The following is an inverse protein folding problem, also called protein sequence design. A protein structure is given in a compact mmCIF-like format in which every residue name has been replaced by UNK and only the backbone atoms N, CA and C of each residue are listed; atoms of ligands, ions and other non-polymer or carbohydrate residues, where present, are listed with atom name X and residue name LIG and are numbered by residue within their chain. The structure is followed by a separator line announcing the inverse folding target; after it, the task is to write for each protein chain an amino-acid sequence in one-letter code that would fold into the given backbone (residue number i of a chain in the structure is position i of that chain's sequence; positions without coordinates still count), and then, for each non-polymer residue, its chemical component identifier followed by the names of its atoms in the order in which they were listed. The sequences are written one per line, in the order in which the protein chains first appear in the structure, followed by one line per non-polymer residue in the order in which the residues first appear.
data_IF_159987638825
#
_entry.id   IF_159987638825
#
_cell.length_a   1.000
_cell.length_b   1.000
_cell.length_c   1.000
_cell.angle_alpha   90.00
_cell.angle_beta   90.00
_cell.angle_gamma   90.00
#
_symmetry.space_group_name_H-M   'P 1'
#
loop_
_entity.id
_entity.type
_entity.pdbx_description
1 polymer ?
#
# COMPACT_ATOMS: atom_id res chain seq x y z
N UNK A 1 -0.29 2.02 2.36
CA UNK A 1 -1.67 1.72 3.19
C UNK A 1 -2.14 2.78 3.94
N UNK A 2 -3.60 2.42 3.96
CA UNK A 2 -4.64 3.67 4.24
C UNK A 2 -4.77 3.36 5.93
N UNK A 3 -4.19 4.56 6.56
CA UNK A 3 -3.73 4.66 8.20
C UNK A 3 -5.57 4.46 8.71
N UNK A 4 -6.83 4.60 8.45
CA UNK A 4 -8.22 4.24 8.87
C UNK A 4 -8.18 2.92 8.50
N UNK A 5 -8.70 2.41 7.46
CA UNK A 5 -9.35 1.38 6.30
C UNK A 5 -8.10 0.14 6.70
N UNK A 6 -7.39 0.27 6.69
CA UNK A 6 -6.39 -0.51 6.26
C UNK A 6 -5.99 -0.96 4.90
N UNK A 7 -6.74 -0.71 4.10
CA UNK A 7 -6.49 -0.79 2.59
C UNK A 7 -5.12 -0.61 2.25
N UNK A 8 -4.48 -1.62 1.38
CA UNK A 8 -3.30 -1.51 0.68
C UNK A 8 -3.23 -1.47 -0.37
N UNK A 9 -2.46 -0.42 -1.30
CA UNK A 9 -1.76 -0.91 -2.84
C UNK A 9 -0.35 -1.41 -2.93
N UNK A 10 0.01 -2.01 -3.44
CA UNK A 10 1.26 -2.36 -3.89
C UNK A 10 1.94 -3.15 -5.09
N UNK A 11 3.07 -2.50 -5.54
CA UNK A 11 3.09 -2.59 -6.71
C UNK A 11 4.70 -3.10 -6.80
N UNK A 12 5.07 -4.08 -7.44
CA UNK A 12 6.77 -4.38 -7.56
C UNK A 12 7.67 -3.53 -8.78
N UNK A 13 8.23 -2.80 -8.26
CA UNK A 13 8.72 -1.64 -8.87
C UNK A 13 10.50 -2.11 -9.21
N UNK A 14 10.88 -1.60 -10.01
CA UNK A 14 12.25 -1.79 -10.59
C UNK A 14 13.57 -1.12 -9.78
N UNK A 15 13.29 0.11 -9.20
CA UNK A 15 14.12 0.75 -8.59
C UNK A 15 13.39 1.90 -7.67
N UNK A 16 14.12 2.35 -6.62
CA UNK A 16 13.66 3.05 -5.86
C UNK A 16 14.02 4.73 -5.94
N UNK A 17 13.84 5.13 -7.61
CA UNK A 17 14.02 6.52 -7.44
C UNK A 17 12.74 7.35 -7.50
N UNK A 18 13.28 8.88 -7.21
CA UNK A 18 12.05 9.69 -7.10
C UNK A 18 10.56 9.64 -7.90
N UNK A 19 11.30 9.73 -9.71
CA UNK A 19 10.43 9.35 -10.90
C UNK A 19 8.83 8.12 -10.03
N UNK A 20 10.03 7.16 -10.02
CA UNK A 20 9.33 5.95 -9.97
C UNK A 20 7.83 5.43 -8.99
N UNK A 21 8.39 6.49 -7.86
CA UNK A 21 7.85 6.71 -6.75
C UNK A 21 6.56 8.01 -6.64
N UNK A 22 6.90 8.35 -7.55
CA UNK A 22 5.90 9.60 -7.99
C UNK A 22 5.21 8.80 -9.08
N UNK A 23 4.98 8.25 -9.58
CA UNK A 23 4.03 7.13 -10.66
C UNK A 23 3.12 6.16 -9.36
N UNK A 24 3.98 5.89 -8.38
CA UNK A 24 3.75 4.50 -7.48
C UNK A 24 2.74 5.69 -6.62
N UNK A 25 2.93 6.57 -6.48
CA UNK A 25 2.06 7.53 -5.91
C UNK A 25 0.68 7.98 -6.36
N UNK A 26 1.03 8.41 -7.25
CA UNK A 26 -0.87 8.85 -8.80
C UNK A 26 -1.08 7.58 -9.00
N UNK A 27 -0.88 6.12 -8.75
CA UNK A 27 -1.72 4.90 -8.98
C UNK A 27 -2.05 4.69 -7.45
N UNK A 28 -1.42 4.67 -6.64
CA UNK A 28 -2.34 4.72 -5.50
C UNK A 28 -3.48 5.79 -5.37
N UNK A 29 -3.04 7.18 -5.56
CA UNK A 29 -4.41 7.88 -5.48
C UNK A 29 -5.23 7.24 -6.39
N UNK A 30 -5.33 6.92 -7.45
CA UNK A 30 -6.41 6.48 -8.57
C UNK A 30 -7.04 5.13 -7.21
N UNK A 31 -6.17 4.54 -7.49
CA UNK A 31 -6.75 2.93 -6.88
C UNK A 31 -7.74 3.69 -5.25
N UNK A 32 -7.25 4.30 -4.47
CA UNK A 32 -8.11 4.99 -3.00
C UNK A 32 -9.37 5.63 -3.70
N UNK A 33 -9.21 6.46 -4.57
CA UNK A 33 -9.98 6.84 -5.10
C UNK A 33 -11.35 6.20 -6.15
N UNK A 34 -11.35 5.13 -6.35
CA UNK A 34 -12.13 4.07 -7.08
C UNK A 34 -12.55 3.34 -5.68
N UNK A 35 -12.41 3.43 -4.61
CA UNK A 35 -12.97 2.97 -2.93
C UNK A 35 -13.19 3.97 -2.30
N UNK A 36 -13.59 5.30 -3.07
CA UNK A 36 -14.22 6.41 -2.96
C UNK A 36 -13.73 7.25 -1.79
N UNK A 37 -12.06 6.96 -1.57
CA UNK A 37 -11.15 7.71 -0.98
C UNK A 37 -10.40 9.21 -1.74
N UNK A 38 -11.42 9.77 -2.04
CA UNK A 38 -11.23 11.22 -3.28
C UNK A 38 -10.13 11.74 -2.55
N UNK A 39 -10.15 12.18 -0.69
CA UNK A 39 -9.11 13.04 -0.43
C UNK A 39 -8.30 12.48 0.26
N UNK A 40 -6.77 12.77 -0.14
CA UNK A 40 -5.79 12.59 1.05
C UNK A 40 -5.40 13.91 1.75
N UNK A 41 -5.12 13.44 3.06
CA UNK A 41 -4.86 15.06 3.76
C UNK A 41 -3.62 15.22 3.95
N UNK A 42 -3.08 13.65 4.51
CA UNK A 42 -1.25 13.76 4.50
C UNK A 42 -0.99 11.96 3.57
N UNK A 43 0.39 12.42 3.74
CA UNK A 43 1.58 10.63 3.36
C UNK A 43 2.19 11.12 4.13
N UNK A 44 2.69 9.93 5.15
CA UNK A 44 3.21 9.73 6.22
C UNK A 44 4.54 8.35 5.32
N UNK A 45 5.61 9.10 5.22
CA UNK A 45 6.77 8.29 4.91
C UNK A 45 7.88 7.65 5.53
N UNK A 46 8.90 6.75 5.38
CA UNK A 46 10.10 6.60 6.12
C UNK A 46 10.81 7.70 5.66
N UNK A 47 12.64 7.78 5.89
CA UNK A 47 13.17 8.71 5.81
C UNK A 47 14.24 8.26 4.39
N UNK A 48 13.99 7.65 3.38
CA UNK A 48 14.34 7.44 2.09
C UNK A 48 14.59 8.42 1.46
N UNK A 49 15.75 8.29 0.73
CA UNK A 49 16.20 9.68 -0.48
C UNK A 49 15.21 9.65 -1.60
N UNK A 50 14.33 8.98 -1.90
CA UNK A 50 13.03 8.93 -2.93
C UNK A 50 11.76 9.99 -2.20
N UNK A 51 11.78 9.37 -0.91
CA UNK A 51 11.02 10.52 -0.02
C UNK A 51 10.91 11.79 0.18
N UNK A 52 12.68 11.82 0.54
CA UNK A 52 13.11 13.34 0.35
C UNK A 52 13.23 13.82 -0.49
N UNK A 53 13.70 13.31 -2.15
CA UNK A 53 13.22 13.88 -2.89
C UNK A 53 12.46 15.53 -2.84
N UNK A 54 12.48 16.53 -3.72
CA UNK A 54 12.08 17.87 -3.57
C UNK A 54 10.89 17.54 -4.94
N UNK A 55 10.92 16.51 -5.78
CA UNK A 55 10.06 16.65 -7.01
C UNK A 55 8.69 15.98 -6.21
N UNK A 56 9.19 14.74 -5.07
CA UNK A 56 8.25 13.73 -4.66
C UNK A 56 7.58 14.74 -3.46
N UNK A 57 8.31 15.34 -2.81
CA UNK A 57 7.49 16.30 -1.66
C UNK A 57 6.58 17.32 -2.68
N UNK A 58 6.87 18.00 -3.34
CA UNK A 58 6.35 18.92 -4.36
C UNK A 58 5.14 18.24 -4.75
N UNK A 59 4.63 16.90 -5.64
CA UNK A 59 3.99 15.96 -6.01
C UNK A 59 2.72 15.70 -4.84
N UNK A 60 3.52 15.72 -3.41
CA UNK A 60 2.23 15.31 -2.70
C UNK A 60 1.95 16.18 -2.14
N UNK A 61 2.31 17.75 -2.05
CA UNK A 61 1.83 18.89 -1.34
C UNK A 61 0.67 19.01 -2.76
N UNK A 62 1.07 18.97 -3.73
CA UNK A 62 -0.10 19.18 -4.72
C UNK A 62 -1.15 18.76 -4.89
N UNK A 63 -1.23 17.22 -4.49
CA UNK A 63 -1.93 16.30 -5.01
C UNK A 63 -2.46 15.39 -3.04
N UNK A 64 -1.70 15.52 -2.07
CA UNK A 64 -2.81 15.13 -1.34
C UNK A 64 -2.27 15.87 0.07
N UNK A 65 -1.96 17.44 0.03
CA UNK A 65 -2.27 18.49 0.59
C UNK A 65 -0.58 18.17 1.81
N UNK A 66 -0.14 17.20 2.16
CA UNK A 66 1.44 17.81 3.26
C UNK A 66 1.70 16.17 3.28
N UNK A 67 2.83 16.27 2.81
CA UNK A 67 4.47 15.22 2.88
C UNK A 67 4.52 15.12 4.97
N UNK A 68 4.30 14.49 5.56
CA UNK A 68 5.52 14.12 6.41
C UNK A 68 6.19 12.71 6.93
N UNK A 69 7.53 13.50 6.83
CA UNK A 69 8.53 11.90 7.27
C UNK A 69 8.76 11.39 8.72
N UNK A 70 8.24 10.11 8.69
CA UNK A 70 8.65 9.84 10.09
C UNK A 70 10.07 10.23 10.94
N UNK A 71 9.86 10.81 12.23
CA UNK A 71 10.80 11.55 12.94
C UNK A 71 11.81 10.27 13.24
N UNK A 72 13.07 10.51 13.35
CA UNK A 72 14.19 9.54 13.50
C UNK A 72 13.83 8.99 14.59
N UNK A 73 14.37 7.55 15.06
CA UNK A 73 14.04 6.58 16.10
C UNK A 73 13.01 6.41 16.47
N UNK A 74 11.51 6.99 15.32
CA UNK A 74 10.22 6.69 16.40
C UNK A 74 9.90 5.25 15.04
N UNK A 75 9.87 4.12 15.42
CA UNK A 75 9.41 3.46 14.47
C UNK A 75 8.08 2.88 15.09
N UNK A 76 7.51 3.29 15.78
CA UNK A 76 6.00 3.34 16.47
C UNK A 76 4.87 4.26 15.09
N UNK A 77 5.54 5.15 14.66
CA UNK A 77 4.74 5.70 13.57
C UNK A 77 4.88 4.87 12.35
N UNK A 78 5.51 4.10 11.86
CA UNK A 78 5.33 2.81 10.61
C UNK A 78 5.06 1.67 10.75
N UNK A 79 4.75 1.26 12.31
CA UNK A 79 4.30 -0.07 12.56
C UNK A 79 3.05 -0.60 11.99
N UNK A 80 2.11 0.12 11.68
CA UNK A 80 0.96 -0.17 10.13
C UNK A 80 1.61 -0.53 9.54
N UNK A 81 2.50 0.28 8.63
CA UNK A 81 2.85 -0.59 7.25
C UNK A 81 3.88 -1.66 7.67
N UNK A 82 5.08 -1.64 8.86
CA UNK A 82 5.76 -3.12 8.73
C UNK A 82 5.18 -4.10 9.75
N UNK A 83 4.15 -4.10 9.88
CA UNK A 83 3.29 -5.31 10.11
C UNK A 83 2.77 -5.86 8.79
N UNK A 84 2.41 -4.84 8.00
CA UNK A 84 1.78 -5.48 6.42
C UNK A 84 2.83 -6.26 5.58
N UNK A 85 4.00 -4.78 5.87
CA UNK A 85 5.59 -6.03 4.77
C UNK A 85 6.02 -7.22 5.60
N UNK A 86 6.12 -7.31 6.75
CA UNK A 86 6.18 -8.43 7.17
C UNK A 86 5.14 -9.78 7.26
N UNK A 87 3.85 -9.53 7.68
CA UNK A 87 2.78 -10.53 6.87
C UNK A 87 2.95 -10.91 5.15
N UNK A 88 3.03 -10.07 4.47
CA UNK A 88 3.69 -10.26 3.44
C UNK A 88 5.27 -10.95 3.17
N UNK A 89 5.69 -10.64 3.57
CA UNK A 89 7.13 -11.45 3.48
C UNK A 89 7.17 -12.90 3.84
N UNK A 90 6.56 -13.32 5.13
CA UNK A 90 6.34 -14.23 5.94
C UNK A 90 5.34 -15.33 5.29
N UNK A 91 3.97 -14.88 4.61
CA UNK A 91 2.92 -15.62 3.77
C UNK A 91 3.29 -15.85 2.16
N UNK A 92 4.18 -14.95 1.58
CA UNK A 92 4.36 -14.76 0.08
C UNK A 92 5.68 -15.09 -0.31
N UNK A 93 6.59 -14.30 0.44
CA UNK A 93 7.91 -13.88 -0.19
C UNK A 93 9.37 -14.65 0.00
N UNK A 94 8.82 -15.60 1.49
CA UNK A 94 9.30 -16.69 2.53
C UNK A 94 8.73 -18.04 2.48
N UNK A 95 7.16 -18.12 1.99
CA UNK A 95 6.25 -19.37 2.20
C UNK A 95 6.87 -20.43 1.11
N UNK A 96 7.63 -20.31 -0.17
CA UNK A 96 7.87 -21.00 -0.97
C UNK A 96 8.74 -20.44 -1.78
N UNK A 97 9.35 -21.05 -3.24
CA UNK A 97 10.00 -20.85 -3.99
C UNK A 97 9.36 -20.65 -5.06
N UNK A 98 10.09 -19.59 -5.70
CA UNK A 98 9.22 -18.96 -7.02
C UNK A 98 10.15 -19.56 -8.36
N UNK A 99 9.32 -19.48 -9.54
CA UNK A 99 10.08 -20.61 -10.70
C UNK A 99 10.92 -19.03 -11.39
N UNK A 100 10.17 -17.36 -11.18
CA UNK A 100 10.24 -16.39 -12.28
C UNK A 100 9.88 -15.33 -10.77
N UNK A 101 10.36 -14.51 -11.66
CA UNK A 101 9.85 -13.34 -10.80
C UNK A 101 8.59 -12.77 -11.41
N UNK A 102 8.06 -12.97 -12.25
CA UNK A 102 6.75 -12.88 -13.26
C UNK A 102 6.10 -13.43 -11.67
N UNK A 103 6.37 -15.18 -11.42
CA UNK A 103 5.15 -15.81 -10.95
C UNK A 103 5.21 -15.63 -9.28
N UNK A 104 6.05 -14.63 -8.89
CA UNK A 104 6.09 -14.01 -7.67
C UNK A 104 5.63 -12.89 -7.72
N UNK A 105 5.52 -11.85 -8.48
CA UNK A 105 4.38 -10.73 -8.63
C UNK A 105 3.34 -11.18 -8.79
N UNK A 106 2.75 -12.00 -9.79
CA UNK A 106 1.63 -12.55 -9.34
C UNK A 106 0.93 -13.53 -7.83
N UNK A 107 1.89 -14.01 -7.28
CA UNK A 107 1.69 -14.15 -5.93
C UNK A 107 1.24 -13.65 -4.78
N UNK A 108 1.91 -12.13 -5.02
CA UNK A 108 1.83 -10.60 -4.22
C UNK A 108 0.36 -10.00 -4.87
N UNK A 109 0.60 -9.90 -5.75
CA UNK A 109 -1.10 -9.47 -6.30
C UNK A 109 -2.24 -9.93 -6.24
N UNK A 110 -2.68 -11.15 -5.75
CA UNK A 110 -3.24 -12.74 -5.52
C UNK A 110 -3.29 -12.12 -3.87
N UNK A 111 -2.25 -12.23 -3.01
CA UNK A 111 -2.08 -12.19 -1.53
C UNK A 111 -2.88 -10.58 -1.27
N UNK A 112 -2.27 -9.37 -2.09
CA UNK A 112 -2.84 -8.38 -1.63
C UNK A 112 -4.12 -8.09 -1.76
N UNK A 113 -4.99 -9.19 -3.03
CA UNK A 113 -6.72 -9.05 -3.16
C UNK A 113 -7.01 -9.85 -2.06
N UNK A 114 -6.76 -10.84 -1.54
CA UNK A 114 -7.22 -11.57 -0.57
C UNK A 114 -7.01 -10.72 1.13
N UNK A 115 -5.88 -10.36 1.11
CA UNK A 115 -5.60 -8.99 2.30
C UNK A 115 -6.81 -8.11 2.59
N UNK A 116 -7.06 -7.36 1.32
CA UNK A 116 -7.72 -6.24 1.06
C UNK A 116 -9.24 -6.81 1.34
N UNK A 117 -9.85 -7.69 0.60
CA UNK A 117 -11.00 -8.00 0.19
C UNK A 117 -11.78 -9.30 1.26
N UNK A 118 -10.73 -10.46 1.69
CA UNK A 118 -11.11 -11.33 1.87
C UNK A 118 -10.46 -11.43 3.55
N UNK A 119 -9.46 -11.08 3.56
CA UNK A 119 -9.12 -11.77 4.94
C UNK A 119 -9.67 -10.56 6.57
N UNK A 120 -10.25 -11.26 6.87
CA UNK A 120 -10.54 -10.59 8.46
C UNK A 120 -9.46 -9.93 9.56
N UNK A 121 -9.90 -8.72 10.09
CA UNK A 121 -8.27 -8.09 10.65
C UNK A 121 -8.86 -7.65 11.93
N UNK A 122 -8.24 -8.07 13.00
CA UNK A 122 -9.17 -7.96 14.17
C UNK A 122 -8.80 -6.12 14.77
N UNK A 123 -7.45 -5.82 13.83
CA UNK A 123 -7.42 -4.45 14.71
C UNK A 123 -8.43 -3.54 13.66
N UNK A 124 -9.22 -4.16 13.30
CA UNK A 124 -10.73 -3.09 12.58
C UNK A 124 -12.00 -3.54 12.77
N UNK A 125 -11.84 -4.33 13.71
CA UNK A 125 -13.10 -5.30 14.21
C UNK A 125 -13.60 -6.11 13.80
N UNK A 126 -12.54 -7.15 12.97
CA UNK A 126 -12.86 -8.40 12.41
C UNK A 126 -13.44 -8.17 11.08
N UNK A 127 -13.19 -6.35 10.55
CA UNK A 127 -13.98 -6.21 9.32
C UNK A 127 -12.66 -6.46 8.37
N UNK A 128 -12.99 -6.53 7.23
CA UNK A 128 -12.08 -6.57 5.95
C UNK A 128 -11.97 -4.78 5.48
N UNK A 129 -10.29 -4.69 4.66
CA UNK A 129 -10.12 -3.40 4.83
C UNK A 129 -10.83 -2.73 3.88
N UNK A 130 -11.22 -3.18 2.85
CA UNK A 130 -12.52 -2.84 1.38
C UNK A 130 -13.89 -2.58 2.47
N UNK A 131 -14.26 -3.24 3.08
CA UNK A 131 -15.62 -2.90 3.74
C UNK A 131 -15.35 -1.85 4.80
N UNK A 132 -14.00 -1.06 5.01
CA UNK A 132 -14.32 -0.11 6.13
C UNK A 132 -13.94 1.31 4.83
N UNK A 133 -14.40 1.28 3.73
CA UNK A 133 -14.29 2.32 2.47
C UNK A 133 -15.56 2.68 2.24
N UNK A 134 -15.62 3.71 1.60
CA UNK A 134 -17.13 4.67 1.39
C UNK A 134 -17.39 3.78 0.42
N UNK A 135 -16.73 3.50 -0.68
CA UNK A 135 -16.92 2.72 -2.20
C UNK A 135 -16.25 1.23 -2.01
N UNK A 136 -16.38 -0.04 -2.27
CA UNK A 136 -16.30 -0.67 -2.27
C UNK A 136 -16.00 -1.37 -3.87
N UNK A 137 -15.01 -0.92 -4.10
CA UNK A 137 -14.40 -1.13 -5.62
C UNK A 137 -13.80 -3.09 -5.86
N UNK A 138 -14.89 -3.49 -6.39
CA UNK A 138 -13.86 -5.03 -7.11
C UNK A 138 -14.27 -5.12 -8.20
N UNK A 139 -13.35 -4.47 -8.90
CA UNK A 139 -13.47 -5.26 -10.49
C UNK A 139 -12.42 -6.39 -11.10
N UNK A 140 -11.90 -7.19 -9.84
CA UNK A 140 -10.86 -8.00 -10.00
C UNK A 140 -11.50 -9.57 -10.26
N UNK A 141 -11.82 -9.73 -11.45
CA UNK A 141 -12.62 -11.71 -11.34
C UNK A 141 -12.07 -12.53 -10.31
N UNK A 142 -13.08 -12.93 -9.58
CA UNK A 142 -12.88 -13.93 -8.90
C UNK A 142 -12.37 -15.12 -9.72
N UNK A 143 -10.69 -15.28 -9.62
CA UNK A 143 -9.75 -16.50 -9.69
C UNK A 143 -8.93 -17.38 -9.05
N UNK A 144 -10.58 -18.10 -8.18
CA UNK A 144 -10.29 -19.20 -7.36
C UNK A 144 -11.17 -20.30 -7.60
N UNK A 145 -11.25 -21.09 -8.62
CA UNK A 145 -11.63 -22.29 -8.75
C UNK A 145 -10.77 -22.99 -9.22
#
# INVERSE_FOLDING_TARGET
MNGFSRLAYTEALEDERATTTIGFFCRTRAFFATHGISRLHRIVTDNGANYRAKDFTRCVEALAGRHQGIKPYTPRHNGKVERYNRLLAEEVLYARHYVSEQARREAIEVWVNHFNYYRPHTAGGDQLPASRTPDRANNVMLSYI
#
